data_IF_177725425814
#
_entry.id   IF_177725425814
#
_cell.length_a   1.000
_cell.length_b   1.000
_cell.length_c   1.000
_cell.angle_alpha   90.00
_cell.angle_beta   90.00
_cell.angle_gamma   90.00
#
_symmetry.space_group_name_H-M   'P 1'
#
loop_
_entity.id
_entity.type
_entity.pdbx_description
1 polymer ?
#
# COMPACT_ATOMS: atom_id res chain seq x y z
N UNK A 1 -2.82 19.63 -13.66
CA UNK A 1 -2.28 20.30 -14.77
C UNK A 1 -1.88 20.09 -15.91
N UNK A 2 -2.30 18.73 -16.30
CA UNK A 2 -3.37 18.92 -17.80
C UNK A 2 -4.15 19.77 -18.45
N UNK A 3 -5.38 20.02 -17.17
CA UNK A 3 -6.14 20.19 -17.84
C UNK A 3 -5.68 21.96 -17.90
N UNK A 4 -4.97 22.68 -16.85
CA UNK A 4 -5.21 24.06 -16.26
C UNK A 4 -4.17 24.36 -17.89
N UNK A 5 -3.15 23.52 -18.47
CA UNK A 5 -2.41 23.52 -19.61
C UNK A 5 -3.50 24.03 -20.37
N UNK A 6 -4.35 23.01 -20.96
CA UNK A 6 -5.48 23.29 -21.60
C UNK A 6 -6.39 24.20 -21.87
N UNK A 7 -6.94 24.78 -20.72
CA UNK A 7 -7.45 25.95 -20.38
C UNK A 7 -6.69 27.47 -20.85
N UNK A 8 -5.37 27.42 -20.96
CA UNK A 8 -4.11 28.14 -21.00
C UNK A 8 -4.11 28.24 -22.56
N UNK A 9 -5.22 27.34 -23.53
CA UNK A 9 -4.54 26.98 -24.99
C UNK A 9 -3.55 26.33 -25.49
N UNK A 10 -2.25 25.58 -24.38
CA UNK A 10 -1.52 24.76 -24.68
C UNK A 10 -2.26 23.22 -25.58
N UNK A 11 -1.08 22.65 -26.09
CA UNK A 11 -1.35 21.14 -27.10
C UNK A 11 -0.79 20.30 -25.89
N UNK A 12 -1.25 19.36 -24.95
CA UNK A 12 -1.35 18.46 -23.96
C UNK A 12 -1.04 17.31 -25.02
N UNK A 13 0.03 16.32 -24.79
CA UNK A 13 -0.52 14.76 -24.65
C UNK A 13 0.35 14.13 -23.48
N UNK A 14 -0.79 13.25 -22.81
CA UNK A 14 -0.63 12.71 -21.50
C UNK A 14 -0.57 11.25 -22.08
N UNK A 15 0.33 10.28 -21.30
CA UNK A 15 0.92 9.28 -21.79
C UNK A 15 1.26 8.17 -20.67
N UNK A 16 1.42 7.17 -20.20
CA UNK A 16 2.45 6.40 -19.68
C UNK A 16 3.98 6.01 -19.85
N UNK A 17 4.58 6.34 -19.12
CA UNK A 17 6.03 6.14 -19.69
C UNK A 17 6.34 4.88 -20.01
N UNK A 18 5.74 3.96 -19.76
CA UNK A 18 5.91 2.80 -21.15
C UNK A 18 5.50 2.62 -22.36
N UNK A 19 4.77 4.05 -22.55
CA UNK A 19 4.44 4.47 -23.98
C UNK A 19 5.22 5.45 -24.12
N UNK A 20 6.01 5.90 -23.79
CA UNK A 20 6.93 6.55 -24.36
C UNK A 20 7.36 6.74 -25.99
N UNK A 21 7.08 7.98 -26.73
CA UNK A 21 7.92 7.87 -27.87
C UNK A 21 8.18 9.65 -28.24
N UNK A 22 8.81 9.52 -29.75
CA UNK A 22 9.01 10.85 -30.05
C UNK A 22 8.09 11.66 -30.59
N UNK A 23 7.88 13.21 -30.01
CA UNK A 23 7.28 13.84 -30.30
C UNK A 23 7.30 15.26 -30.68
N UNK A 24 8.00 15.11 -32.54
CA UNK A 24 8.79 16.13 -33.01
C UNK A 24 8.14 17.41 -33.12
N UNK A 25 7.01 17.71 -32.43
CA UNK A 25 6.42 19.43 -32.15
C UNK A 25 6.11 19.76 -30.76
N UNK A 26 6.93 18.73 -29.78
CA UNK A 26 6.75 18.86 -28.07
C UNK A 26 8.06 20.57 -28.17
N UNK A 27 7.41 21.14 -27.04
CA UNK A 27 8.41 21.84 -26.47
C UNK A 27 8.94 21.66 -25.13
N UNK A 28 8.18 20.78 -24.30
CA UNK A 28 8.31 20.33 -23.23
C UNK A 28 8.13 19.14 -22.86
N UNK A 29 8.92 18.00 -22.13
CA UNK A 29 8.54 17.06 -21.58
C UNK A 29 8.56 17.16 -20.16
N UNK A 30 7.82 16.61 -19.34
CA UNK A 30 7.23 17.01 -17.96
C UNK A 30 6.98 15.27 -17.58
N UNK A 31 8.19 15.03 -16.96
CA UNK A 31 7.91 13.54 -16.19
C UNK A 31 7.59 13.79 -14.83
N UNK A 32 5.97 12.85 -14.68
CA UNK A 32 5.37 12.70 -13.38
C UNK A 32 6.31 11.66 -13.50
N UNK A 33 7.08 10.68 -11.64
CA UNK A 33 7.10 9.52 -11.90
C UNK A 33 7.31 8.77 -10.13
N UNK A 34 6.75 7.93 -9.80
CA UNK A 34 7.04 7.28 -8.49
C UNK A 34 7.74 6.20 -8.30
N UNK A 35 8.34 6.20 -6.95
CA UNK A 35 9.44 5.21 -7.03
C UNK A 35 8.80 4.04 -6.02
N UNK A 36 9.06 2.62 -6.18
CA UNK A 36 9.06 1.74 -5.35
C UNK A 36 9.87 1.02 -4.66
N UNK A 37 9.58 -0.01 -3.79
CA UNK A 37 10.28 -0.85 -3.35
C UNK A 37 11.75 -0.17 -2.70
N UNK A 38 12.87 -0.82 -2.91
CA UNK A 38 14.11 -0.24 -3.05
C UNK A 38 15.09 0.77 -4.22
N UNK A 39 14.16 1.67 -4.80
CA UNK A 39 14.33 3.05 -5.91
C UNK A 39 13.77 2.36 -7.03
N UNK A 40 12.80 1.11 -7.03
CA UNK A 40 12.09 0.56 -8.46
C UNK A 40 11.47 1.30 -9.14
N UNK A 41 11.30 1.38 -10.62
CA UNK A 41 10.56 1.90 -11.11
C UNK A 41 9.40 1.28 -10.99
N UNK A 42 8.06 2.06 -11.37
CA UNK A 42 6.56 1.97 -11.24
C UNK A 42 6.11 1.26 -12.75
N UNK A 43 5.24 0.22 -12.30
CA UNK A 43 4.89 -1.24 -13.64
C UNK A 43 4.65 -0.79 -15.08
N UNK A 44 4.10 1.09 -14.81
CA UNK A 44 3.96 1.99 -16.12
C UNK A 44 5.19 2.25 -16.29
N UNK A 45 6.21 2.61 -15.76
CA UNK A 45 7.41 3.26 -16.22
C UNK A 45 8.90 2.51 -16.30
N UNK A 46 8.54 0.88 -16.12
CA UNK A 46 9.31 -0.24 -16.22
C UNK A 46 10.15 0.14 -17.54
N UNK A 47 9.73 -0.14 -18.73
CA UNK A 47 10.47 0.20 -19.77
C UNK A 47 11.10 1.94 -20.22
N UNK A 48 10.83 2.36 -19.60
CA UNK A 48 10.74 4.30 -20.07
C UNK A 48 12.94 4.26 -19.97
N UNK A 49 13.24 4.01 -19.01
CA UNK A 49 14.84 3.61 -19.13
C UNK A 49 14.93 3.12 -20.44
N UNK A 50 14.53 1.97 -20.98
CA UNK A 50 14.83 1.81 -22.41
C UNK A 50 14.54 2.04 -23.88
N UNK A 51 13.71 2.78 -23.59
CA UNK A 51 12.90 3.88 -24.64
C UNK A 51 14.00 5.07 -24.87
N UNK A 52 14.66 5.70 -23.54
CA UNK A 52 14.76 6.76 -23.84
C UNK A 52 16.43 6.65 -23.95
N UNK A 53 16.87 4.99 -23.96
CA UNK A 53 18.63 5.18 -24.45
C UNK A 53 18.64 4.76 -26.10
N UNK A 54 17.20 4.47 -26.76
CA UNK A 54 16.95 4.12 -27.72
C UNK A 54 16.53 5.21 -29.02
N UNK A 55 16.30 6.64 -27.84
CA UNK A 55 15.70 7.60 -28.40
C UNK A 55 16.53 8.36 -29.14
N UNK A 56 16.56 8.92 -30.54
CA UNK A 56 17.35 9.29 -31.23
C UNK A 56 16.32 10.99 -31.95
N UNK A 57 16.51 12.03 -31.36
CA UNK A 57 15.86 13.07 -32.13
C UNK A 57 16.78 14.04 -32.35
N UNK A 58 16.72 15.21 -33.27
CA UNK A 58 17.36 16.12 -33.84
C UNK A 58 17.38 17.52 -33.03
N UNK A 59 15.97 17.68 -32.89
CA UNK A 59 15.46 18.43 -32.17
C UNK A 59 15.64 18.62 -30.32
N UNK A 60 15.98 19.88 -29.89
CA UNK A 60 15.94 20.26 -28.69
C UNK A 60 14.72 20.07 -27.94
N UNK A 61 13.99 19.23 -26.94
CA UNK A 61 13.01 19.70 -25.65
C UNK A 61 13.60 20.13 -24.32
N UNK A 62 12.91 21.10 -24.01
CA UNK A 62 12.80 21.40 -22.42
C UNK A 62 12.21 20.13 -21.84
N UNK A 63 12.99 20.07 -21.16
CA UNK A 63 12.80 18.62 -19.65
C UNK A 63 12.80 18.69 -18.09
N UNK A 64 11.17 18.48 -17.31
CA UNK A 64 11.60 18.90 -16.00
C UNK A 64 11.20 17.23 -15.53
N UNK A 65 11.78 16.96 -14.31
CA UNK A 65 11.09 15.70 -14.04
C UNK A 65 10.71 16.29 -12.58
N UNK A 66 9.64 15.15 -12.03
CA UNK A 66 8.98 15.87 -10.73
C UNK A 66 9.15 14.31 -10.18
N UNK A 67 9.79 13.86 -8.87
CA UNK A 67 9.59 12.45 -8.47
C UNK A 67 8.58 12.77 -7.22
N UNK A 68 8.33 11.55 -7.26
CA UNK A 68 7.11 11.25 -5.88
C UNK A 68 7.96 9.54 -5.02
N UNK A 69 8.13 10.29 -3.79
CA UNK A 69 8.28 9.35 -2.88
C UNK A 69 8.38 9.29 -1.40
N UNK A 70 8.61 8.86 -0.52
CA UNK A 70 8.61 8.73 0.79
C UNK A 70 10.06 8.55 1.23
N UNK A 71 10.17 9.36 2.23
CA UNK A 71 11.23 9.62 2.57
C UNK A 71 12.23 8.73 3.98
N UNK A 72 10.54 8.03 4.44
CA UNK A 72 10.74 6.80 5.19
C UNK A 72 11.47 5.60 4.75
N UNK A 73 12.12 5.56 3.46
CA UNK A 73 12.70 4.41 2.85
C UNK A 73 13.85 5.11 1.67
N UNK A 74 15.10 4.00 2.37
CA UNK A 74 16.44 4.75 2.11
C UNK A 74 16.53 5.40 0.37
N UNK A 75 15.68 4.70 -0.46
CA UNK A 75 15.66 5.09 -1.61
C UNK A 75 14.97 6.46 -1.96
N UNK A 76 14.58 7.53 -1.39
CA UNK A 76 13.50 8.85 -1.81
C UNK A 76 13.64 9.09 -3.16
N UNK A 77 12.75 8.78 -3.98
CA UNK A 77 12.86 9.18 -5.19
C UNK A 77 13.57 8.96 -5.91
N UNK A 78 14.55 7.60 -6.13
CA UNK A 78 15.28 6.87 -6.39
C UNK A 78 15.05 7.09 -7.93
N UNK A 79 14.15 6.23 -8.37
CA UNK A 79 13.97 5.85 -9.89
C UNK A 79 13.55 7.13 -11.06
N UNK A 80 13.02 8.48 -9.81
CA UNK A 80 13.51 9.85 -10.52
C UNK A 80 14.50 10.43 -10.92
N UNK A 81 15.38 10.16 -10.23
CA UNK A 81 16.90 10.64 -9.65
C UNK A 81 17.87 9.63 -11.31
N UNK A 82 17.25 8.98 -11.11
CA UNK A 82 17.80 7.52 -12.26
C UNK A 82 17.74 8.28 -13.86
N UNK A 83 16.40 8.66 -13.99
CA UNK A 83 15.67 9.48 -15.17
C UNK A 83 16.22 10.54 -15.19
N UNK A 84 16.54 11.55 -14.21
CA UNK A 84 17.26 12.94 -14.51
C UNK A 84 18.45 12.28 -14.56
N UNK A 85 19.35 12.10 -14.17
CA UNK A 85 20.49 11.69 -15.15
C UNK A 85 20.56 10.78 -16.13
N UNK A 86 20.05 10.22 -16.56
CA UNK A 86 19.74 9.74 -17.66
C UNK A 86 19.35 10.52 -18.88
N UNK A 87 18.41 11.39 -18.87
CA UNK A 87 17.94 12.20 -19.53
C UNK A 87 18.81 13.39 -19.57
N UNK A 88 19.49 13.97 -18.51
CA UNK A 88 20.51 15.04 -18.66
C UNK A 88 21.74 14.72 -19.76
N UNK A 89 21.89 12.87 -19.60
CA UNK A 89 23.11 12.31 -20.64
C UNK A 89 22.81 12.67 -22.57
N UNK A 90 21.06 12.71 -22.73
CA UNK A 90 20.96 12.77 -23.92
C UNK A 90 21.33 14.16 -24.64
N UNK A 91 21.85 14.10 -25.69
CA UNK A 91 22.15 15.34 -26.37
C UNK A 91 20.93 15.93 -26.96
N UNK A 92 19.66 16.01 -27.19
CA UNK A 92 18.43 16.39 -27.35
C UNK A 92 18.01 16.93 -26.14
N UNK A 93 18.26 16.63 -25.26
CA UNK A 93 17.37 17.16 -24.03
C UNK A 93 18.11 18.64 -23.71
N UNK A 94 17.31 19.49 -22.83
CA UNK A 94 17.37 20.34 -22.78
C UNK A 94 16.80 20.66 -20.81
N UNK A 95 17.64 20.72 -20.28
CA UNK A 95 17.18 20.67 -18.87
C UNK A 95 16.36 21.92 -18.47
N UNK A 96 15.14 22.11 -18.26
CA UNK A 96 14.20 23.19 -18.17
C UNK A 96 14.08 23.52 -16.70
N UNK A 97 13.96 22.45 -15.95
CA UNK A 97 14.10 22.73 -14.42
C UNK A 97 14.94 21.86 -13.49
N UNK A 98 15.60 21.74 -12.34
CA UNK A 98 16.20 21.13 -11.42
C UNK A 98 14.95 20.09 -11.00
N UNK A 99 15.43 18.52 -11.36
CA UNK A 99 14.73 17.60 -10.04
C UNK A 99 14.12 18.27 -9.00
N UNK A 100 12.73 17.43 -9.16
CA UNK A 100 11.91 18.17 -8.05
C UNK A 100 11.62 17.32 -7.45
N UNK A 101 11.51 16.80 -5.87
CA UNK A 101 11.06 15.86 -5.32
C UNK A 101 10.03 16.23 -4.49
N UNK A 102 8.73 14.83 -4.12
CA UNK A 102 7.76 15.94 -3.29
C UNK A 102 7.74 14.37 -2.44
N UNK A 103 7.52 14.41 -0.87
CA UNK A 103 7.30 13.28 -0.18
C UNK A 103 5.96 12.98 0.02
N UNK A 104 5.59 11.95 0.33
CA UNK A 104 4.21 11.56 0.27
C UNK A 104 3.08 12.25 -0.50
N UNK A 105 3.44 12.41 -1.38
CA UNK A 105 2.60 12.94 -2.25
C UNK A 105 2.17 14.56 -1.69
N UNK A 106 2.73 15.41 -1.34
CA UNK A 106 2.93 16.49 -0.43
C UNK A 106 2.38 17.44 -1.52
N UNK A 107 1.19 17.83 -1.40
CA UNK A 107 0.22 18.80 -2.36
C UNK A 107 1.16 20.06 -2.10
N UNK A 108 1.80 21.11 -1.18
CA UNK A 108 2.45 21.66 -0.74
C UNK A 108 3.71 21.64 -1.40
N UNK A 109 4.51 20.71 -1.10
CA UNK A 109 5.66 20.75 -1.31
C UNK A 109 5.49 20.66 -3.39
N UNK A 110 4.59 19.64 -4.03
CA UNK A 110 4.50 19.78 -5.50
C UNK A 110 3.98 21.40 -5.75
N UNK A 111 3.36 22.19 -5.04
CA UNK A 111 3.17 23.42 -5.62
C UNK A 111 4.10 23.98 -5.75
N UNK A 112 5.02 23.93 -5.21
CA UNK A 112 6.72 24.45 -5.28
C UNK A 112 7.45 24.10 -6.81
N UNK A 113 7.07 22.96 -7.37
CA UNK A 113 7.25 22.81 -8.64
C UNK A 113 6.27 23.54 -9.58
N UNK A 114 4.93 23.73 -9.21
CA UNK A 114 4.05 24.50 -9.76
C UNK A 114 4.62 25.92 -10.17
N UNK A 115 4.68 26.26 -8.90
CA UNK A 115 5.15 27.70 -8.88
C UNK A 115 6.57 28.25 -9.74
N UNK A 116 7.81 27.44 -9.48
CA UNK A 116 8.81 27.21 -10.45
C UNK A 116 8.58 27.33 -12.05
N UNK A 117 7.34 26.05 -12.75
CA UNK A 117 7.39 26.06 -14.12
C UNK A 117 6.66 27.16 -14.11
N UNK A 118 5.41 27.75 -13.46
CA UNK A 118 4.55 28.86 -14.13
C UNK A 118 5.64 29.86 -14.57
N UNK A 119 6.71 30.13 -13.25
CA UNK A 119 7.17 31.47 -13.50
C UNK A 119 8.23 31.39 -14.54
N UNK A 120 9.01 30.03 -15.06
CA UNK A 120 9.98 29.84 -15.62
C UNK A 120 9.11 30.07 -17.39
N UNK A 121 7.95 29.47 -17.50
CA UNK A 121 7.10 29.56 -18.86
C UNK A 121 6.16 30.86 -18.70
N UNK A 122 5.70 31.70 -18.27
CA UNK A 122 5.00 32.78 -18.33
C UNK A 122 3.63 32.00 -17.84
N UNK A 123 3.34 30.81 -17.73
CA UNK A 123 1.79 29.86 -17.79
C UNK A 123 1.19 30.33 -16.59
N UNK A 124 0.04 30.41 -16.04
CA UNK A 124 0.13 30.71 -14.62
C UNK A 124 -0.75 29.52 -14.86
N UNK A 125 0.15 28.51 -13.67
CA UNK A 125 -0.87 27.06 -13.60
C UNK A 125 -0.84 27.31 -11.43
N UNK A 126 -2.52 26.98 -11.01
CA UNK A 126 -2.99 27.38 -9.84
C UNK A 126 -1.90 27.21 -8.69
N UNK A 127 -1.66 27.91 -8.06
CA UNK A 127 -0.48 27.25 -6.55
C UNK A 127 -1.53 26.93 -5.31
N UNK A 128 -2.35 27.10 -6.11
CA UNK A 128 -3.23 26.31 -4.75
C UNK A 128 -3.79 25.04 -4.20
N UNK A 129 -2.92 24.45 -2.70
CA UNK A 129 -2.61 22.93 -2.70
C UNK A 129 -3.65 22.00 -3.01
N UNK A 130 -5.02 22.70 -2.12
CA UNK A 130 -6.25 21.57 -2.66
C UNK A 130 -7.01 21.46 -4.03
N UNK A 131 -5.95 21.81 -4.88
CA UNK A 131 -6.99 21.73 -6.20
C UNK A 131 -5.84 20.31 -6.70
N UNK A 132 -4.44 20.26 -5.98
CA UNK A 132 -4.08 19.18 -6.24
C UNK A 132 -4.26 17.63 -5.47
N UNK A 133 -5.11 17.84 -4.11
CA UNK A 133 -4.92 16.68 -3.50
C UNK A 133 -6.98 16.58 -3.67
N UNK A 134 -6.75 15.35 -4.36
CA UNK A 134 -8.31 15.00 -4.72
C UNK A 134 -8.87 14.18 -3.32
N UNK A 135 -9.98 15.35 -3.21
CA UNK A 135 -10.48 14.81 -2.37
C UNK A 135 -10.92 13.50 -1.85
N UNK A 136 -11.25 12.54 -0.91
CA UNK A 136 -11.70 11.14 -1.48
C UNK A 136 -13.00 11.02 -1.42
N UNK A 137 -13.51 10.06 -2.70
CA UNK A 137 -14.62 9.91 -2.93
C UNK A 137 -15.15 8.64 -2.39
N UNK A 138 -16.47 8.18 -2.25
CA UNK A 138 -17.02 7.22 -1.96
C UNK A 138 -16.49 7.09 -0.85
N UNK A 139 -16.44 8.02 0.36
CA UNK A 139 -16.27 7.85 1.97
C UNK A 139 -17.80 7.28 2.78
N UNK A 140 -17.83 6.29 3.50
CA UNK A 140 -18.64 5.41 3.89
C UNK A 140 -17.97 6.07 5.70
N UNK A 141 -19.29 6.32 6.53
CA UNK A 141 -19.31 6.25 7.98
C UNK A 141 -18.60 5.10 8.55
N UNK A 142 -17.71 4.76 9.79
CA UNK A 142 -17.16 3.75 10.24
C UNK A 142 -17.74 4.13 11.89
N UNK A 143 -18.06 2.81 12.41
CA UNK A 143 -18.41 3.39 14.17
C UNK A 143 -17.40 2.35 14.82
N UNK A 144 -16.48 2.79 15.67
CA UNK A 144 -15.50 1.82 16.01
C UNK A 144 -16.81 0.87 17.38
N UNK A 145 -16.82 -0.48 17.20
CA UNK A 145 -17.39 -0.90 18.48
C UNK A 145 -16.78 -1.09 19.34
N UNK A 146 -15.29 -1.44 19.47
CA UNK A 146 -14.52 -1.32 20.22
C UNK A 146 -12.97 -1.75 20.01
N UNK A 147 -11.94 -1.59 20.84
CA UNK A 147 -10.29 -1.29 20.62
C UNK A 147 -10.14 -1.91 21.97
N UNK A 148 -9.24 -2.74 21.80
CA UNK A 148 -8.22 -3.44 22.64
C UNK A 148 -7.54 -2.37 23.32
N UNK A 149 -6.83 -2.76 24.33
CA UNK A 149 -5.67 -1.93 25.10
C UNK A 149 -4.55 -2.06 24.05
N UNK A 150 -3.35 -1.49 24.23
CA UNK A 150 -1.94 -2.04 23.39
C UNK A 150 -1.11 -2.51 24.13
N UNK A 151 -0.81 -3.54 23.71
CA UNK A 151 0.47 -4.60 24.29
C UNK A 151 1.77 -3.58 24.49
N UNK A 152 1.82 -3.81 25.20
CA UNK A 152 3.62 -2.98 26.04
C UNK A 152 4.64 -3.23 24.84
N UNK A 153 4.36 -4.52 24.82
CA UNK A 153 5.98 -5.04 23.68
C UNK A 153 5.71 -4.77 22.46
N UNK A 154 4.47 -5.52 21.67
CA UNK A 154 4.55 -5.36 20.27
C UNK A 154 3.93 -3.63 20.23
N UNK A 155 3.47 -2.99 20.70
CA UNK A 155 2.64 -1.94 20.19
C UNK A 155 1.51 -2.17 19.36
N UNK A 156 0.80 -3.23 19.63
CA UNK A 156 -0.77 -3.24 18.61
C UNK A 156 -1.84 -3.66 19.91
N UNK A 157 -2.97 -3.42 18.83
CA UNK A 157 -4.10 -3.65 18.91
C UNK A 157 -5.20 -3.62 18.34
N UNK A 158 -5.93 -4.28 18.38
CA UNK A 158 -7.37 -4.40 17.53
C UNK A 158 -8.65 -4.02 17.47
N UNK A 159 -8.96 -3.76 16.59
CA UNK A 159 -9.86 -2.34 16.91
C UNK A 159 -11.16 -3.64 15.30
N UNK A 160 -12.21 -3.20 16.10
CA UNK A 160 -13.51 -4.03 15.26
C UNK A 160 -14.47 -2.10 15.32
N UNK A 161 -14.73 -2.57 13.86
CA UNK A 161 -15.73 -1.60 13.06
C UNK A 161 -16.80 -1.73 12.35
N UNK A 162 -17.93 -0.95 12.43
CA UNK A 162 -19.24 -1.42 11.85
C UNK A 162 -19.67 -0.30 10.86
N UNK A 163 -19.63 -0.65 9.77
CA UNK A 163 -20.32 0.32 8.84
C UNK A 163 -21.41 0.66 8.98
N UNK A 164 -21.88 1.82 8.35
CA UNK A 164 -23.00 2.52 8.49
C UNK A 164 -24.29 2.17 7.69
N UNK A 165 -23.34 1.27 6.42
CA UNK A 165 -24.11 0.69 5.20
C UNK A 165 -23.88 -0.44 5.12
N UNK A 166 -25.07 -1.33 4.58
CA UNK A 166 -24.62 -2.33 4.08
C UNK A 166 -23.95 -2.83 3.21
N UNK A 167 -22.43 -2.52 3.28
CA UNK A 167 -21.34 -2.56 2.63
C UNK A 167 -20.72 -3.57 2.28
N UNK A 168 -21.09 -4.36 1.32
CA UNK A 168 -20.48 -6.20 1.58
C UNK A 168 -18.92 -5.60 1.33
N UNK A 169 -18.41 -6.28 2.51
CA UNK A 169 -16.79 -6.55 2.00
C UNK A 169 -16.32 -8.56 2.33
N UNK A 170 -15.16 -8.42 2.36
CA UNK A 170 -14.71 -9.49 2.72
C UNK A 170 -13.46 -9.60 3.13
N UNK A 171 -12.91 -10.63 3.80
CA UNK A 171 -11.63 -10.86 4.34
C UNK A 171 -10.30 -10.70 3.53
N UNK A 172 -9.65 -9.78 3.54
CA UNK A 172 -8.46 -9.60 2.45
C UNK A 172 -8.90 -8.20 1.76
N UNK A 173 -9.60 -7.84 1.80
CA UNK A 173 -10.18 -6.57 1.42
C UNK A 173 -9.62 -5.40 1.83
N UNK A 174 -9.25 -4.35 1.66
CA UNK A 174 -8.56 -3.12 2.33
C UNK A 174 -9.18 -2.01 2.82
N UNK A 175 -9.41 -1.46 3.98
CA UNK A 175 -9.45 -0.09 4.65
C UNK A 175 -8.32 0.85 4.44
N UNK A 176 -9.06 1.94 3.28
CA UNK A 176 -8.61 3.06 3.30
C UNK A 176 -8.91 4.10 4.49
N UNK A 177 -7.99 4.36 4.99
CA UNK A 177 -8.09 5.72 6.27
C UNK A 177 -8.09 7.15 5.79
N UNK A 178 -8.55 7.88 6.17
CA UNK A 178 -7.43 9.73 6.25
C UNK A 178 -7.57 10.20 7.21
N UNK A 179 -6.49 10.43 7.54
CA UNK A 179 -6.37 11.13 9.48
C UNK A 179 -6.52 12.31 9.27
N UNK A 180 -7.09 12.98 9.91
CA UNK A 180 -7.62 14.32 9.72
C UNK A 180 -6.66 15.41 9.26
N UNK A 181 -7.65 16.10 8.36
CA UNK A 181 -6.87 16.92 7.68
C UNK A 181 -6.00 16.56 6.72
N UNK A 182 -6.23 15.27 6.55
CA UNK A 182 -4.67 14.85 5.42
C UNK A 182 -5.73 13.50 4.28
N UNK A 183 -5.91 14.09 2.91
CA UNK A 183 -6.49 13.02 1.74
C UNK A 183 -6.03 11.97 1.48
N UNK A 184 -4.36 12.09 2.11
CA UNK A 184 -4.23 10.50 1.60
C UNK A 184 -3.87 9.79 2.54
N UNK A 185 -4.68 8.34 1.87
CA UNK A 185 -5.08 7.49 2.44
C UNK A 185 -3.61 5.83 2.83
N UNK A 186 -4.35 5.82 4.01
CA UNK A 186 -3.40 4.94 4.86
C UNK A 186 -4.20 3.23 4.67
N UNK A 187 -3.93 2.54 3.77
CA UNK A 187 -4.57 1.05 3.50
C UNK A 187 -4.35 0.11 5.13
N UNK A 188 -5.71 -0.62 5.32
CA UNK A 188 -5.00 -1.63 6.33
C UNK A 188 -5.83 -2.50 5.57
N UNK A 189 -5.36 -4.32 5.50
CA UNK A 189 -6.00 -5.12 5.87
C UNK A 189 -6.79 -5.74 6.61
N UNK A 190 -7.80 -5.91 5.90
CA UNK A 190 -9.00 -6.00 7.39
C UNK A 190 -9.87 -8.09 7.21
N UNK A 191 -9.75 -8.39 7.97
CA UNK A 191 -10.72 -9.09 8.67
C UNK A 191 -11.94 -8.82 8.69
N UNK A 192 -13.16 -9.99 8.35
CA UNK A 192 -14.49 -10.06 8.38
C UNK A 192 -14.73 -10.63 10.30
N UNK A 193 -15.37 -10.36 10.84
CA UNK A 193 -15.68 -11.36 12.17
C UNK A 193 -16.74 -10.70 12.25
N UNK A 194 -17.77 -11.43 12.43
CA UNK A 194 -19.12 -11.69 12.64
C UNK A 194 -20.12 -10.03 12.38
N UNK A 195 -19.80 -10.14 10.87
CA UNK A 195 -19.92 -9.06 9.70
C UNK A 195 -19.56 -7.58 9.82
N UNK A 196 -18.82 -7.75 10.98
CA UNK A 196 -17.65 -6.33 11.42
C UNK A 196 -16.68 -6.52 10.43
N UNK A 197 -16.01 -4.73 10.75
CA UNK A 197 -14.66 -5.12 9.79
C UNK A 197 -13.44 -5.57 11.27
N UNK A 198 -12.41 -6.17 11.12
CA UNK A 198 -11.59 -6.27 12.36
C UNK A 198 -10.22 -5.96 11.43
N UNK A 199 -9.62 -4.87 12.47
CA UNK A 199 -8.06 -4.58 11.96
C UNK A 199 -6.93 -5.03 13.35
N UNK A 200 -6.00 -5.05 12.65
CA UNK A 200 -5.10 -5.38 13.82
C UNK A 200 -4.09 -4.56 13.20
N UNK A 201 -3.66 -3.26 14.37
CA UNK A 201 -3.10 -1.96 13.97
C UNK A 201 -1.75 -2.00 14.64
N UNK A 202 -0.61 -1.58 14.42
CA UNK A 202 0.47 -1.40 15.01
C UNK A 202 0.87 -0.39 15.35
N UNK A 203 0.61 0.25 16.25
CA UNK A 203 1.22 1.83 16.51
C UNK A 203 2.70 2.32 15.98
N UNK A 204 2.65 3.10 15.26
CA UNK A 204 3.78 3.86 14.71
C UNK A 204 3.88 5.31 15.81
N UNK A 205 5.20 5.43 16.39
CA UNK A 205 5.53 6.80 17.16
C UNK A 205 5.54 7.94 16.60
N UNK A 206 5.82 7.74 15.26
CA UNK A 206 5.05 9.16 14.08
C UNK A 206 4.11 8.90 13.02
N UNK A 207 3.45 7.54 13.21
CA UNK A 207 2.67 7.23 12.24
C UNK A 207 1.19 7.76 11.96
N UNK A 208 0.88 8.40 10.82
CA UNK A 208 -0.19 9.39 11.28
C UNK A 208 -1.54 8.47 11.27
N UNK A 209 -1.54 7.55 10.56
CA UNK A 209 -2.44 6.89 10.42
C UNK A 209 -2.77 5.86 11.35
N UNK A 210 -1.71 5.01 11.77
CA UNK A 210 -2.01 4.45 13.31
C UNK A 210 -2.33 5.00 14.37
N UNK A 211 -1.62 6.37 14.30
CA UNK A 211 -2.09 7.49 15.54
C UNK A 211 -3.38 7.48 15.59
N UNK A 212 -3.58 8.29 14.31
CA UNK A 212 -5.20 8.75 14.24
C UNK A 212 -6.34 7.24 14.63
N UNK A 213 -6.05 6.17 14.00
CA UNK A 213 -7.11 5.15 14.57
C UNK A 213 -6.68 4.67 16.30
N UNK A 214 -5.54 5.16 16.88
CA UNK A 214 -5.21 5.07 18.72
C UNK A 214 -5.81 5.78 19.20
N UNK A 215 -6.12 6.73 18.28
CA UNK A 215 -6.93 7.80 19.19
C UNK A 215 -8.78 8.07 19.18
N UNK A 216 -9.09 7.05 18.44
CA UNK A 216 -10.22 6.80 18.18
C UNK A 216 -10.86 5.94 19.37
N UNK A 217 -11.92 6.19 20.01
CA UNK A 217 -12.77 5.60 21.28
C UNK A 217 -13.55 4.47 20.64
N UNK A 218 -13.78 3.39 21.34
CA UNK A 218 -15.78 2.75 21.29
C UNK A 218 -16.82 3.99 20.81
N UNK A 219 -17.36 4.29 20.01
CA UNK A 219 -18.44 4.93 19.85
C UNK A 219 -18.24 6.04 18.62
N UNK A 220 -17.03 6.04 18.44
CA UNK A 220 -16.30 7.19 17.65
C UNK A 220 -16.18 6.72 16.56
N UNK A 221 -17.22 8.18 15.29
CA UNK A 221 -17.39 7.85 13.89
C UNK A 221 -16.36 8.30 13.37
N UNK A 222 -15.83 7.67 12.00
CA UNK A 222 -14.74 8.10 11.20
C UNK A 222 -15.52 8.10 9.82
N UNK A 223 -14.70 8.43 8.70
CA UNK A 223 -14.90 8.36 7.87
C UNK A 223 -14.05 7.36 7.14
N UNK A 224 -14.27 6.37 6.32
CA UNK A 224 -12.91 5.61 5.52
C UNK A 224 -13.42 5.23 4.19
N UNK A 225 -12.58 4.11 3.10
CA UNK A 225 -13.16 3.90 2.12
C UNK A 225 -13.24 1.94 2.09
N UNK A 226 -13.64 1.34 1.96
CA UNK A 226 -13.48 -0.09 1.30
C UNK A 226 -12.89 -0.04 -0.25
N UNK A 227 -11.63 -0.93 -0.24
CA UNK A 227 -11.12 -1.15 -1.56
C UNK A 227 -11.13 -2.83 -1.25
N UNK A 228 -12.03 -3.04 -2.65
CA UNK A 228 -12.27 -4.67 -3.10
C UNK A 228 -10.16 -5.01 -3.53
N UNK A 229 -10.18 -6.18 -2.72
CA UNK A 229 -8.72 -6.72 -2.95
C UNK A 229 -8.92 -7.92 -3.27
N UNK A 230 -9.65 -8.36 -4.13
CA UNK A 230 -9.89 -9.59 -5.03
C UNK A 230 -8.79 -10.74 -5.21
N UNK A 231 -7.66 -10.05 -5.13
CA UNK A 231 -6.01 -10.78 -5.96
C UNK A 231 -6.04 -11.87 -4.02
N UNK A 232 -6.49 -11.13 -3.10
CA UNK A 232 -6.24 -11.61 -1.38
C UNK A 232 -7.45 -12.02 -1.05
N UNK A 233 -8.50 -12.75 -1.81
CA UNK A 233 -9.55 -13.26 -1.20
C UNK A 233 -9.21 -14.86 -0.43
N UNK A 234 -10.06 -15.24 0.51
CA UNK A 234 -9.57 -16.75 0.34
C UNK A 234 -10.24 -17.41 -0.90
N UNK A 235 -9.21 -18.55 -1.30
CA UNK A 235 -8.62 -19.41 -2.82
C UNK A 235 -10.07 -20.33 -2.33
N UNK A 236 -11.19 -20.34 -3.01
CA UNK A 236 -12.37 -21.22 -3.08
C UNK A 236 -12.45 -22.28 -3.54
N UNK A 237 -11.46 -22.57 -4.30
CA UNK A 237 -11.26 -23.74 -5.15
C UNK A 237 -10.45 -24.62 -4.71
N UNK A 238 -9.43 -23.95 -3.52
CA UNK A 238 -7.90 -24.24 -3.17
C UNK A 238 -8.64 -25.64 -2.49
N UNK A 239 -7.73 -26.97 -2.26
CA UNK A 239 -8.44 -28.45 -1.71
C UNK A 239 -7.48 -27.91 -0.01
N UNK A 240 -6.65 -27.19 -0.24
CA UNK A 240 -5.40 -26.77 0.81
C UNK A 240 -4.57 -25.42 0.96
N UNK A 241 -4.62 -24.62 1.63
CA UNK A 241 -4.47 -23.45 2.04
C UNK A 241 -3.28 -22.96 3.21
N UNK A 242 -2.56 -22.66 2.86
CA UNK A 242 -1.14 -21.95 4.11
C UNK A 242 -1.53 -20.87 3.79
N UNK A 243 -1.79 -20.11 4.96
CA UNK A 243 -1.46 -18.64 5.55
C UNK A 243 -0.11 -18.41 6.47
N UNK A 244 0.59 -17.41 6.01
CA UNK A 244 1.83 -17.27 6.14
C UNK A 244 1.65 -15.54 6.78
N UNK A 245 1.99 -15.04 8.09
CA UNK A 245 2.07 -14.46 8.58
C UNK A 245 2.50 -13.36 9.54
N UNK A 246 3.28 -12.28 9.33
CA UNK A 246 3.97 -11.93 10.55
C UNK A 246 3.34 -10.19 11.23
N UNK A 247 3.70 -10.36 12.30
CA UNK A 247 2.78 -9.54 13.35
C UNK A 247 1.55 -9.30 12.86
N UNK A 248 0.97 -7.70 12.22
CA UNK A 248 -0.75 -7.41 12.29
C UNK A 248 -1.11 -7.59 10.76
N UNK A 249 -0.62 -8.32 9.64
CA UNK A 249 -1.13 -9.21 8.65
C UNK A 249 -1.73 -10.34 8.80
N UNK A 250 -1.84 -10.51 10.50
CA UNK A 250 -2.78 -11.83 10.30
C UNK A 250 -4.22 -11.48 10.44
N UNK A 251 -4.80 -10.32 10.43
CA UNK A 251 -6.19 -10.07 10.44
C UNK A 251 -6.86 -10.44 9.21
N UNK A 252 -6.68 -10.51 8.29
CA UNK A 252 -7.27 -11.05 7.10
C UNK A 252 -8.00 -12.63 7.06
N UNK A 253 -6.69 -13.02 7.86
CA UNK A 253 -6.67 -14.46 8.10
C UNK A 253 -7.51 -14.98 9.21
N UNK A 254 -7.54 -14.26 10.36
CA UNK A 254 -8.97 -14.50 11.53
C UNK A 254 -10.26 -14.41 11.03
N UNK A 255 -10.36 -13.50 9.72
CA UNK A 255 -11.31 -13.49 9.52
C UNK A 255 -11.75 -14.86 8.18
N UNK A 256 -11.16 -14.91 7.38
CA UNK A 256 -11.08 -16.37 6.51
C UNK A 256 -11.21 -17.49 7.30
N UNK A 257 -10.57 -17.41 8.27
CA UNK A 257 -10.47 -19.11 9.00
C UNK A 257 -12.35 -19.10 9.70
N UNK A 258 -12.58 -18.11 10.53
CA UNK A 258 -13.83 -17.99 10.74
C UNK A 258 -15.02 -18.29 9.71
N UNK A 259 -14.44 -17.68 8.65
CA UNK A 259 -15.27 -18.05 7.43
C UNK A 259 -15.27 -19.61 6.52
N UNK A 260 -14.52 -20.49 6.84
CA UNK A 260 -14.20 -21.22 6.09
C UNK A 260 -15.14 -22.64 6.37
N UNK A 261 -16.62 -22.44 6.09
CA UNK A 261 -17.36 -23.34 6.46
C UNK A 261 -17.26 -24.72 5.36
N UNK A 262 -16.41 -24.70 3.95
CA UNK A 262 -16.34 -25.64 3.25
C UNK A 262 -14.96 -26.58 3.89
N UNK A 263 -14.75 -26.45 4.99
CA UNK A 263 -13.57 -26.94 6.02
C UNK A 263 -12.38 -27.39 5.24
N UNK A 264 -12.19 -26.62 4.21
CA UNK A 264 -10.67 -26.26 3.40
C UNK A 264 -9.31 -26.23 4.26
N UNK A 265 -8.72 -27.41 3.90
CA UNK A 265 -7.67 -27.56 5.15
C UNK A 265 -6.78 -26.12 5.01
N UNK A 266 -6.60 -25.83 6.05
CA UNK A 266 -6.00 -24.11 6.46
C UNK A 266 -4.75 -24.86 7.48
N UNK A 267 -3.74 -24.77 7.16
CA UNK A 267 -2.36 -24.62 8.03
C UNK A 267 -2.27 -22.80 8.28
N UNK A 268 -2.02 -22.09 9.34
CA UNK A 268 -1.42 -21.17 9.70
C UNK A 268 -0.39 -21.07 10.19
N UNK A 269 0.85 -20.26 9.94
CA UNK A 269 1.71 -19.70 10.14
C UNK A 269 1.92 -18.43 10.58
N UNK A 270 2.28 -18.18 11.92
CA UNK A 270 2.15 -16.60 12.40
C UNK A 270 3.95 -16.47 12.79
N UNK A 271 4.30 -15.17 12.94
CA UNK A 271 5.23 -14.71 13.32
C UNK A 271 4.99 -13.53 14.38
N UNK A 272 5.39 -13.60 15.60
CA UNK A 272 4.99 -12.41 16.58
C UNK A 272 6.54 -12.24 17.63
N UNK A 273 7.02 -10.93 18.22
CA UNK A 273 8.39 -10.95 18.50
C UNK A 273 8.57 -11.48 20.03
N UNK A 274 6.94 -11.94 20.84
CA UNK A 274 7.21 -12.10 22.05
C UNK A 274 5.78 -12.91 22.26
N UNK A 275 5.81 -13.76 23.39
CA UNK A 275 4.25 -14.10 23.84
C UNK A 275 3.53 -12.53 24.46
N UNK A 276 2.54 -11.97 23.91
CA UNK A 276 2.08 -11.20 24.97
C UNK A 276 0.56 -11.78 24.56
N UNK A 277 -0.97 -10.87 25.51
CA UNK A 277 -2.25 -11.42 25.79
C UNK A 277 -2.88 -11.17 24.52
N UNK A 278 -2.62 -10.53 23.36
CA UNK A 278 -2.84 -10.58 22.07
C UNK A 278 -2.04 -11.70 21.37
N UNK A 279 -1.42 -12.38 21.44
CA UNK A 279 -0.93 -13.44 21.18
C UNK A 279 -1.69 -14.56 21.43
N UNK A 280 -1.56 -14.54 22.92
CA UNK A 280 -2.10 -16.13 23.61
C UNK A 280 -3.97 -15.97 23.01
N UNK A 281 -4.10 -14.37 22.75
CA UNK A 281 -5.75 -14.54 22.03
C UNK A 281 -5.87 -15.62 20.76
N UNK A 282 -5.17 -14.81 20.17
CA UNK A 282 -4.47 -15.84 18.73
C UNK A 282 -4.54 -17.33 18.98
N UNK A 283 -3.70 -17.63 19.61
CA UNK A 283 -3.74 -19.21 20.33
C UNK A 283 -5.05 -19.57 20.57
N UNK A 284 -5.59 -18.97 21.22
CA UNK A 284 -6.84 -19.51 22.25
C UNK A 284 -8.08 -19.57 20.58
N UNK A 285 -7.91 -18.82 19.54
CA UNK A 285 -9.25 -18.25 18.77
C UNK A 285 -8.22 -19.58 17.67
N UNK A 286 -7.47 -20.06 17.52
CA UNK A 286 -6.73 -20.88 16.89
C UNK A 286 -7.64 -22.36 17.14
N UNK A 287 -6.97 -22.33 18.43
CA UNK A 287 -7.65 -23.82 18.89
C UNK A 287 -9.58 -23.89 18.90
N UNK A 288 -9.74 -22.48 19.19
CA UNK A 288 -11.25 -23.02 18.53
C UNK A 288 -11.79 -23.10 17.21
N UNK A 289 -10.82 -22.77 16.38
CA UNK A 289 -10.92 -22.91 14.98
C UNK A 289 -10.48 -24.45 14.77
N UNK A 290 -9.66 -24.94 15.36
CA UNK A 290 -9.31 -26.49 15.32
C UNK A 290 -10.32 -27.40 15.19
N UNK A 291 -10.90 -27.15 16.57
CA UNK A 291 -11.94 -27.95 17.09
C UNK A 291 -13.65 -27.60 16.58
N UNK A 292 -13.54 -26.46 15.39
CA UNK A 292 -14.73 -26.29 14.65
C UNK A 292 -14.20 -26.97 13.51
N UNK A 293 -12.93 -27.84 13.06
CA UNK A 293 -12.77 -28.10 12.01
C UNK A 293 -12.58 -27.11 10.71
N UNK A 294 -12.24 -25.82 11.36
CA UNK A 294 -12.25 -24.47 10.15
C UNK A 294 -10.68 -24.35 10.31
N UNK A 295 -9.25 -24.70 10.55
CA UNK A 295 -8.40 -25.05 10.86
C UNK A 295 -7.67 -26.48 11.42
N UNK A 296 -6.66 -26.45 10.38
CA UNK A 296 -5.77 -27.75 10.38
C UNK A 296 -4.93 -27.63 11.57
N UNK A 297 -3.65 -26.55 11.41
CA UNK A 297 -2.82 -26.87 12.43
C UNK A 297 -2.57 -24.81 12.88
N UNK A 298 -2.23 -24.76 13.93
CA UNK A 298 -1.38 -23.49 14.00
C UNK A 298 -0.21 -23.50 14.23
N UNK A 299 0.74 -22.79 13.60
CA UNK A 299 2.45 -23.25 13.92
C UNK A 299 2.95 -21.50 14.48
N UNK A 300 3.42 -20.91 15.97
CA UNK A 300 4.09 -19.64 15.84
C UNK A 300 5.70 -19.42 16.19
N UNK A 301 5.54 -18.93 15.66
CA UNK A 301 7.30 -18.28 15.66
C UNK A 301 7.02 -16.88 16.81
N UNK A 302 8.16 -17.00 17.60
CA UNK A 302 8.41 -16.07 18.44
C UNK A 302 10.29 -16.00 18.11
N UNK A 303 10.16 -14.47 18.03
CA UNK A 303 11.88 -14.06 17.49
C UNK A 303 12.16 -13.65 18.21
N UNK A 304 12.06 -13.10 19.40
CA UNK A 304 12.62 -12.52 20.37
C UNK A 304 12.55 -13.31 22.06
N UNK A 305 12.66 -14.54 22.27
CA UNK A 305 11.99 -15.99 22.95
C UNK A 305 13.33 -16.20 23.19
N UNK A 306 13.76 -17.13 24.31
CA UNK A 306 15.13 -17.67 24.39
C UNK A 306 15.25 -18.65 23.55
N UNK A 307 14.12 -19.63 22.53
CA UNK A 307 13.97 -20.68 21.36
C UNK A 307 13.49 -19.79 20.54
N UNK A 308 14.48 -18.49 20.23
CA UNK A 308 14.20 -17.96 18.86
C UNK A 308 13.79 -18.00 18.12
N UNK A 309 12.73 -18.77 17.19
CA UNK A 309 12.44 -18.78 15.40
C UNK A 309 11.59 -17.60 14.78
N UNK A 310 12.21 -17.98 13.48
CA UNK A 310 11.07 -17.22 12.52
C UNK A 310 10.03 -17.65 11.66
N UNK A 311 9.10 -17.43 11.40
CA UNK A 311 8.06 -18.08 10.67
C UNK A 311 8.96 -18.72 9.33
N UNK A 312 10.41 -18.30 8.55
CA UNK A 312 11.01 -18.69 7.46
C UNK A 312 11.54 -20.35 8.43
N UNK A 313 11.53 -20.36 9.74
CA UNK A 313 12.44 -21.61 10.07
C UNK A 313 11.36 -22.49 10.30
N UNK A 314 9.89 -21.85 10.80
CA UNK A 314 8.75 -23.15 10.22
C UNK A 314 8.71 -23.13 9.54
N UNK A 315 8.55 -23.02 8.13
CA UNK A 315 8.40 -23.12 6.67
C UNK A 315 9.50 -23.96 6.18
N UNK A 316 10.80 -24.03 6.91
CA UNK A 316 11.90 -24.51 6.75
C UNK A 316 11.44 -26.56 7.48
N UNK A 317 10.98 -26.09 8.44
CA UNK A 317 10.75 -27.37 9.38
C UNK A 317 9.98 -28.25 8.42
N UNK A 318 8.73 -27.61 7.91
CA UNK A 318 7.70 -28.20 7.83
C UNK A 318 7.56 -28.44 5.91
N UNK A 319 8.68 -27.96 5.15
CA UNK A 319 8.82 -27.60 3.64
C UNK A 319 8.24 -28.80 3.10
N UNK A 320 8.10 -30.44 3.66
CA UNK A 320 7.20 -31.56 2.89
C UNK A 320 5.41 -31.12 3.01
N UNK A 321 5.12 -30.68 3.90
CA UNK A 321 3.43 -30.06 4.15
C UNK A 321 3.45 -28.69 2.56
N UNK A 322 4.42 -28.28 2.44
CA UNK A 322 4.10 -27.20 1.50
C UNK A 322 4.71 -27.59 0.37
N UNK A 323 5.69 -28.75 -0.02
CA UNK A 323 5.54 -29.50 -1.01
C UNK A 323 4.30 -30.35 -1.38
N UNK A 324 3.66 -30.97 -0.86
CA UNK A 324 2.11 -31.57 -0.58
C UNK A 324 1.39 -30.75 -1.08
N UNK A 325 1.47 -29.37 -0.17
CA UNK A 325 0.10 -28.65 -0.73
C UNK A 325 0.14 -28.35 -1.68
N UNK A 326 1.69 -27.68 -2.41
CA UNK A 326 1.69 -27.15 -3.93
C UNK A 326 1.38 -28.45 -4.69
N UNK A 327 1.68 -29.36 -4.77
CA UNK A 327 1.71 -30.39 -5.28
C UNK A 327 0.14 -30.90 -5.54
N UNK A 328 -0.89 -30.40 -4.67
CA UNK A 328 -1.96 -31.33 -4.92
C UNK A 328 -2.93 -29.46 -5.49
N UNK A 329 -2.46 -28.51 -6.21
CA UNK A 329 -2.97 -27.49 -5.93
C UNK A 329 -3.63 -26.76 -5.08
N UNK A 330 -2.77 -26.69 -3.78
CA UNK A 330 -3.14 -26.13 -2.87
C UNK A 330 -2.39 -24.72 -3.15
N UNK A 331 -2.81 -23.42 -1.93
CA UNK A 331 -2.78 -22.13 -2.00
C UNK A 331 -1.86 -21.57 -0.88
N UNK A 332 -0.50 -20.70 -1.29
CA UNK A 332 -0.14 -20.23 -0.38
C UNK A 332 -0.36 -18.85 -0.55
N UNK A 333 -1.03 -18.27 0.83
CA UNK A 333 -1.19 -16.63 1.02
C UNK A 333 -0.18 -16.14 1.71
N UNK A 334 0.66 -15.04 1.96
CA UNK A 334 1.36 -13.93 2.85
C UNK A 334 0.78 -13.00 2.60
#
# INVERSE_FOLDING_TARGET
IQKQLLAHGEKVFLTELNNYSVYPKAKHLIVFTSTHGLGDAPSNASKFISLIKKTEQQQKINVSVVGFGSQAYPDFCGYAQEIDVLLAKQNWVERFLELQTVNDKSAEEFVGWVKLWSAKTGIPLSATPSLYNEVPKDLEKMTVLNKTLISDTEHTFLMTLRTNRSTKFTSGDLLAIYPANDNQERLYSIGNHNENIQLVVKLHPSGLGSGYLYTLESGSVFKARIIKNQTFHFPKKASKVAFISNGTGIAPFLGMMEQNKTKTEIHLYCGFRKVTETVLGYEKFATEMIHKKQLQSFHLALSREENHNYVMDLIKRDADVFVDLLTQGGVVMI
#
